data_IF_321475404501
#
_entry.id   IF_321475404501
#
_cell.length_a   1.000
_cell.length_b   1.000
_cell.length_c   1.000
_cell.angle_alpha   90.00
_cell.angle_beta   90.00
_cell.angle_gamma   90.00
#
_symmetry.space_group_name_H-M   'P 1'
#
loop_
_entity.id
_entity.type
_entity.pdbx_description
1 polymer ?
#
# COMPACT_ATOMS: atom_id res chain seq x y z
N UNK A 1 -6.27 26.20 -4.86
CA UNK A 1 -6.45 25.23 -5.92
C UNK A 1 -6.29 23.33 -5.81
N UNK A 2 -7.29 22.97 -5.92
CA UNK A 2 -7.13 21.47 -5.94
C UNK A 2 -7.71 20.90 -7.42
N UNK A 3 -6.61 20.03 -7.86
CA UNK A 3 -7.28 19.30 -9.27
C UNK A 3 -8.63 18.31 -8.79
N UNK A 4 -9.58 18.40 -9.97
CA UNK A 4 -10.72 17.59 -9.62
C UNK A 4 -11.27 17.34 -10.82
N UNK A 5 -10.53 16.43 -11.54
CA UNK A 5 -10.87 15.82 -13.44
C UNK A 5 -11.15 16.32 -14.52
N UNK A 6 -11.67 17.51 -14.28
CA UNK A 6 -12.03 18.77 -15.07
C UNK A 6 -10.81 19.28 -15.48
N UNK A 7 -9.83 19.59 -15.16
CA UNK A 7 -8.87 20.05 -15.18
C UNK A 7 -7.61 19.14 -15.60
N UNK A 8 -7.46 18.23 -16.26
CA UNK A 8 -6.80 17.44 -16.50
C UNK A 8 -6.65 17.39 -17.96
N UNK A 9 -5.69 17.93 -18.45
CA UNK A 9 -5.40 18.31 -20.05
C UNK A 9 -4.53 16.60 -20.38
N UNK A 10 -5.12 16.01 -21.67
CA UNK A 10 -4.71 15.06 -22.44
C UNK A 10 -4.38 15.32 -23.56
N UNK A 11 -3.35 14.42 -24.08
CA UNK A 11 -3.95 14.58 -25.73
C UNK A 11 -5.20 13.18 -25.97
N UNK A 12 -5.79 13.29 -27.24
CA UNK A 12 -7.02 12.55 -27.41
C UNK A 12 -7.22 11.20 -27.23
N UNK A 13 -5.67 10.63 -27.70
CA UNK A 13 -5.50 8.95 -27.22
C UNK A 13 -5.67 8.94 -26.26
N UNK A 14 -5.35 9.40 -24.85
CA UNK A 14 -4.78 9.24 -23.64
C UNK A 14 -6.28 9.69 -22.55
N UNK A 15 -7.00 11.29 -23.34
CA UNK A 15 -7.98 11.44 -22.81
C UNK A 15 -9.20 10.14 -22.69
N UNK A 16 -10.03 9.31 -23.81
CA UNK A 16 -10.40 8.02 -23.50
C UNK A 16 -9.76 7.10 -22.26
N UNK A 17 -8.72 7.09 -21.74
CA UNK A 17 -7.61 6.11 -20.38
C UNK A 17 -8.37 7.00 -19.76
N UNK A 18 -8.44 8.33 -19.27
CA UNK A 18 -8.47 9.14 -18.30
C UNK A 18 -10.17 9.45 -17.60
N UNK A 19 -10.52 9.58 -18.60
CA UNK A 19 -12.42 9.64 -18.74
C UNK A 19 -13.27 8.34 -18.26
N UNK A 20 -12.56 7.59 -18.24
CA UNK A 20 -13.35 6.42 -17.82
C UNK A 20 -14.36 6.82 -16.15
N UNK A 21 -15.23 6.68 -16.59
CA UNK A 21 -16.35 7.33 -15.22
C UNK A 21 -15.92 6.34 -13.64
N UNK A 22 -15.11 5.40 -13.24
CA UNK A 22 -13.93 5.05 -12.11
C UNK A 22 -13.08 5.92 -11.90
N UNK A 23 -12.37 6.56 -13.17
CA UNK A 23 -11.36 7.21 -12.88
C UNK A 23 -12.08 8.76 -12.66
N UNK A 24 -12.31 9.43 -12.92
CA UNK A 24 -13.40 10.40 -13.01
C UNK A 24 -13.59 10.97 -11.54
N UNK A 25 -14.25 9.56 -11.14
CA UNK A 25 -15.02 9.54 -9.55
C UNK A 25 -14.07 9.56 -8.91
N UNK A 26 -13.15 8.73 -8.82
CA UNK A 26 -11.69 8.91 -7.92
C UNK A 26 -11.27 9.92 -8.22
N UNK A 27 -11.42 10.52 -8.80
CA UNK A 27 -10.27 12.02 -8.98
C UNK A 27 -10.91 12.73 -7.97
N UNK A 28 -12.50 13.03 -8.15
CA UNK A 28 -13.19 13.71 -7.61
C UNK A 28 -13.15 13.72 -6.20
N UNK A 29 -13.59 12.45 -6.17
CA UNK A 29 -13.67 11.98 -4.61
C UNK A 29 -12.13 12.30 -3.86
N UNK A 30 -11.18 11.91 -4.18
CA UNK A 30 -9.73 12.10 -3.90
C UNK A 30 -9.73 13.49 -3.30
N UNK A 31 -10.37 14.97 -4.67
CA UNK A 31 -10.26 16.00 -4.42
C UNK A 31 -11.21 16.55 -3.11
N UNK A 32 -12.46 16.20 -2.66
CA UNK A 32 -13.03 16.59 -1.89
C UNK A 32 -12.59 16.01 -0.58
N UNK A 33 -11.99 15.08 -0.62
CA UNK A 33 -11.58 13.98 0.49
C UNK A 33 -10.31 14.90 1.14
N UNK A 34 -9.31 15.40 0.35
CA UNK A 34 -7.99 16.08 0.49
C UNK A 34 -8.72 17.30 1.02
N UNK A 35 -9.16 18.44 0.50
CA UNK A 35 -10.12 19.57 1.36
C UNK A 35 -10.37 19.45 2.46
N UNK A 36 -11.60 18.38 2.77
CA UNK A 36 -12.12 18.41 3.84
C UNK A 36 -10.60 17.83 4.91
N UNK A 37 -9.91 16.80 4.64
CA UNK A 37 -8.85 16.38 5.62
C UNK A 37 -7.82 18.12 5.55
N UNK A 38 -7.43 18.86 4.37
CA UNK A 38 -6.84 20.33 5.07
C UNK A 38 -7.65 20.79 6.05
N UNK A 39 -9.40 21.11 5.64
CA UNK A 39 -10.19 21.44 6.79
C UNK A 39 -9.49 20.87 8.26
N UNK A 40 -9.60 19.87 8.31
CA UNK A 40 -9.69 19.28 9.83
C UNK A 40 -8.63 19.41 10.34
N UNK A 41 -7.30 19.18 9.58
CA UNK A 41 -6.17 19.19 10.22
C UNK A 41 -5.01 20.45 10.12
N UNK A 42 -5.58 21.37 9.14
CA UNK A 42 -5.62 23.04 9.03
C UNK A 42 -4.08 22.79 8.00
N UNK A 43 -3.37 21.60 7.34
CA UNK A 43 -2.73 21.60 6.88
C UNK A 43 -3.18 22.37 5.34
N UNK A 44 -2.34 22.94 4.32
CA UNK A 44 -2.36 23.07 3.03
C UNK A 44 -2.22 21.83 2.14
N UNK A 45 -3.06 22.02 1.13
CA UNK A 45 -2.83 20.84 0.35
C UNK A 45 -1.22 20.34 -0.13
N UNK A 46 -0.48 21.44 -0.42
CA UNK A 46 0.80 21.40 -1.07
C UNK A 46 1.85 20.77 0.01
N UNK A 47 0.97 21.05 1.37
CA UNK A 47 1.85 20.53 2.65
C UNK A 47 1.39 18.93 2.75
N UNK A 48 0.34 18.60 2.52
CA UNK A 48 -0.19 17.75 2.23
C UNK A 48 0.55 16.41 1.54
N UNK A 49 0.95 16.80 0.06
CA UNK A 49 1.68 16.44 -1.29
C UNK A 49 3.24 16.31 -0.78
N UNK A 50 3.73 17.71 -0.34
CA UNK A 50 5.22 17.60 0.07
C UNK A 50 5.86 17.30 0.92
N UNK A 51 5.26 16.49 2.27
CA UNK A 51 5.42 16.02 3.37
C UNK A 51 5.23 14.27 3.55
N UNK A 52 6.17 13.57 3.73
CA UNK A 52 5.86 12.05 3.20
C UNK A 52 4.83 11.74 4.05
N UNK A 53 4.90 11.90 5.44
CA UNK A 53 4.17 11.33 6.71
C UNK A 53 2.61 11.89 6.54
N UNK A 54 2.25 13.27 6.14
CA UNK A 54 1.04 13.84 5.72
C UNK A 54 0.53 12.96 4.40
N UNK A 55 1.19 12.97 3.67
CA UNK A 55 0.53 12.38 1.96
C UNK A 55 0.02 10.79 2.55
N UNK A 56 0.65 10.22 3.75
CA UNK A 56 0.78 8.58 3.68
C UNK A 56 -0.57 8.83 4.95
N UNK A 57 -0.99 9.33 5.92
CA UNK A 57 -1.87 9.79 6.42
C UNK A 57 -3.48 9.68 5.75
N UNK A 58 -3.25 10.69 4.63
CA UNK A 58 -4.09 11.26 3.75
C UNK A 58 -4.50 9.84 2.52
N UNK A 59 -3.58 9.10 2.38
CA UNK A 59 -3.94 7.77 1.75
C UNK A 59 -4.40 7.16 2.41
N UNK A 60 -4.22 6.99 3.50
CA UNK A 60 -4.78 6.12 4.54
C UNK A 60 -6.49 6.21 4.64
N UNK A 61 -6.39 8.20 4.84
CA UNK A 61 -7.92 8.18 4.71
C UNK A 61 -8.34 7.85 3.45
N UNK A 62 -8.43 7.76 2.34
CA UNK A 62 -8.63 8.22 1.04
C UNK A 62 -8.70 5.98 0.93
N UNK A 63 -8.25 5.32 1.73
CA UNK A 63 -8.28 3.65 1.63
C UNK A 63 -9.53 3.32 2.53
N UNK A 64 -9.59 4.12 3.45
CA UNK A 64 -10.61 3.98 5.15
C UNK A 64 -12.08 4.15 4.45
N UNK A 65 -12.13 5.07 2.90
CA UNK A 65 -13.31 5.48 2.34
C UNK A 65 -13.68 4.21 1.48
N UNK A 66 -12.61 3.51 0.62
CA UNK A 66 -12.91 2.62 -0.24
C UNK A 66 -12.12 3.01 -1.38
N UNK A 67 -11.28 4.20 -1.50
CA UNK A 67 -10.98 5.03 -2.90
C UNK A 67 -9.75 4.15 -2.84
N UNK A 68 -9.56 3.56 -3.63
CA UNK A 68 -8.40 3.00 -4.36
C UNK A 68 -7.49 3.93 -5.11
N UNK A 69 -5.65 3.74 -4.49
CA UNK A 69 -4.61 4.44 -4.83
C UNK A 69 -3.90 3.89 -5.98
N UNK A 70 -4.15 2.62 -6.11
CA UNK A 70 -3.56 1.84 -7.29
C UNK A 70 -4.86 0.76 -7.70
N UNK A 71 -4.74 0.66 -8.93
CA UNK A 71 -5.33 -0.64 -9.77
C UNK A 71 -5.03 -1.91 -9.69
N UNK A 72 -5.84 -2.73 -8.59
CA UNK A 72 -5.35 -3.98 -8.74
C UNK A 72 -6.77 -4.86 -9.14
N UNK A 73 -6.83 -5.73 -9.94
CA UNK A 73 -8.15 -6.15 -10.33
C UNK A 73 -8.62 -7.28 -9.24
N UNK A 74 -8.24 -7.90 -8.90
CA UNK A 74 -8.68 -9.00 -7.74
C UNK A 74 -8.68 -8.42 -5.97
N UNK A 75 -8.19 -7.44 -5.28
CA UNK A 75 -8.52 -7.16 -4.32
C UNK A 75 -9.43 -6.01 -4.55
N UNK A 76 -11.03 -6.23 -4.24
CA UNK A 76 -11.72 -4.95 -4.59
C UNK A 76 -11.82 -3.90 -3.30
N UNK A 77 -12.23 -3.04 -3.49
CA UNK A 77 -12.24 -2.14 -1.85
C UNK A 77 -13.21 -3.01 -0.89
N UNK A 78 -14.07 -3.67 -0.91
CA UNK A 78 -14.62 -4.55 0.02
C UNK A 78 -13.81 -5.50 0.61
N UNK A 79 -12.81 -6.12 0.26
CA UNK A 79 -11.89 -6.93 1.00
C UNK A 79 -11.29 -6.71 1.86
N UNK A 80 -11.40 -7.68 2.81
CA UNK A 80 -10.61 -7.06 4.16
C UNK A 80 -8.85 -6.53 4.40
N UNK A 81 -8.12 -7.25 2.87
CA UNK A 81 -7.08 -6.76 3.27
C UNK A 81 -6.96 -5.54 1.87
N UNK A 82 -7.74 -5.11 1.56
CA UNK A 82 -8.12 -3.88 0.52
C UNK A 82 -6.81 -2.47 0.97
N UNK A 83 -6.96 -2.06 2.03
CA UNK A 83 -6.26 -1.56 2.58
C UNK A 83 -4.99 -1.89 2.81
N UNK A 84 -3.95 -2.57 3.49
CA UNK A 84 -3.14 -2.92 3.77
C UNK A 84 -2.20 -3.42 2.54
N UNK A 85 -3.05 -4.27 1.30
CA UNK A 85 -2.18 -3.79 0.08
C UNK A 85 -2.49 -2.46 -0.96
N UNK A 86 -3.10 -1.77 -1.00
CA UNK A 86 -3.05 -0.58 -1.50
C UNK A 86 -2.49 0.22 -1.01
N UNK A 87 -1.56 0.21 0.25
CA UNK A 87 -0.79 0.83 1.06
C UNK A 87 0.94 0.45 0.73
N UNK A 88 0.85 -1.04 0.27
CA UNK A 88 1.59 -1.52 0.12
C UNK A 88 2.57 -1.12 -1.27
N UNK A 89 1.23 -1.28 -2.25
CA UNK A 89 1.49 -0.70 -3.58
C UNK A 89 1.96 0.77 -3.57
N UNK A 90 1.16 1.33 -3.08
CA UNK A 90 1.67 2.95 -2.52
C UNK A 90 2.94 2.99 -2.39
N UNK A 91 3.53 2.28 -1.46
CA UNK A 91 4.62 2.28 -1.08
C UNK A 91 6.08 1.59 -2.02
N UNK A 92 5.47 0.81 -3.11
CA UNK A 92 6.34 0.89 -3.85
C UNK A 92 6.68 -0.83 -3.73
N UNK A 93 5.70 -1.78 -2.96
CA UNK A 93 7.00 -3.17 -2.47
C UNK A 93 6.49 -4.50 -3.12
N UNK A 94 5.50 -3.54 -4.37
CA UNK A 94 5.24 -4.75 -5.48
C UNK A 94 6.83 -4.29 -6.43
N UNK A 95 8.03 -5.60 -6.57
CA UNK A 95 8.50 -5.27 -7.77
C UNK A 95 8.20 -5.23 -9.28
N UNK A 96 8.66 -3.84 -9.97
CA UNK A 96 8.26 -4.13 -11.51
C UNK A 96 8.59 -4.72 -12.50
N UNK A 97 9.23 -5.83 -11.73
CA UNK A 97 9.73 -7.20 -12.50
C UNK A 97 9.11 -8.17 -11.44
N UNK A 98 8.05 -9.02 -12.13
CA UNK A 98 7.35 -9.90 -11.81
C UNK A 98 6.27 -9.86 -12.32
N UNK A 99 5.54 -11.21 -12.11
CA UNK A 99 3.98 -11.75 -12.32
C UNK A 99 2.66 -10.92 -11.78
N UNK A 100 2.88 -10.51 -10.50
CA UNK A 100 1.86 -9.71 -10.16
C UNK A 100 2.28 -8.21 -10.71
N UNK A 101 3.21 -7.65 -11.43
CA UNK A 101 3.29 -6.06 -11.99
C UNK A 101 2.89 -5.93 -13.86
N UNK A 102 3.23 -7.40 -14.15
CA UNK A 102 2.62 -7.58 -15.50
C UNK A 102 1.28 -7.71 -15.52
N UNK A 103 0.62 -8.57 -14.83
CA UNK A 103 -0.61 -8.74 -14.65
C UNK A 103 -1.78 -7.78 -14.15
N UNK A 104 -1.24 -6.57 -13.38
CA UNK A 104 -2.08 -6.17 -12.52
C UNK A 104 -3.07 -7.11 -11.41
N UNK A 105 -2.15 -8.54 -11.28
CA UNK A 105 -2.88 -9.36 -10.18
C UNK A 105 -2.00 -9.26 -9.45
N UNK A 106 -2.78 -9.52 -7.47
CA UNK A 106 -2.27 -9.70 -6.99
C UNK A 106 -1.79 -11.00 -5.78
N UNK A 107 -2.39 -11.69 -6.72
CA UNK A 107 -2.62 -13.20 -6.41
C UNK A 107 -2.03 -13.31 -4.79
N UNK A 108 -3.14 -13.34 -3.80
CA UNK A 108 -2.65 -12.68 -2.07
C UNK A 108 -2.24 -13.92 -1.97
N UNK A 109 -2.93 -15.22 -2.09
CA UNK A 109 -2.68 -16.66 -2.20
C UNK A 109 -1.47 -17.10 -2.42
N UNK A 110 -1.11 -16.60 -3.48
CA UNK A 110 0.69 -17.35 -4.48
C UNK A 110 1.31 -16.46 -3.41
N UNK A 111 2.19 -18.14 -2.89
CA UNK A 111 3.32 -17.92 -2.44
C UNK A 111 4.78 -16.77 -2.84
N UNK A 112 4.99 -15.95 -1.81
CA UNK A 112 5.91 -14.87 -2.31
C UNK A 112 7.08 -15.37 -2.65
N UNK A 113 8.20 -15.15 -3.76
CA UNK A 113 9.13 -14.98 -3.94
C UNK A 113 10.68 -14.07 -3.10
N UNK A 114 11.59 -14.57 -2.79
CA UNK A 114 12.16 -14.01 -2.01
C UNK A 114 12.67 -12.45 -2.61
N UNK A 115 12.32 -12.22 -3.45
CA UNK A 115 12.62 -10.82 -3.86
C UNK A 115 11.54 -9.79 -3.58
N UNK A 116 10.15 -10.57 -3.97
CA UNK A 116 8.59 -9.83 -3.01
C UNK A 116 8.69 -9.99 -1.76
N UNK A 117 8.91 -10.81 -1.24
CA UNK A 117 9.20 -10.90 0.27
C UNK A 117 10.44 -9.71 0.53
N UNK A 118 11.51 -9.82 0.08
CA UNK A 118 12.63 -8.51 -0.15
C UNK A 118 11.73 -6.83 0.06
N UNK A 119 10.71 -6.81 -1.35
CA UNK A 119 10.20 -5.46 -1.21
C UNK A 119 9.52 -5.18 -0.37
N UNK A 120 8.82 -6.05 0.22
CA UNK A 120 7.68 -5.55 0.93
C UNK A 120 8.52 -5.56 2.58
N UNK A 121 9.19 -6.06 2.67
CA UNK A 121 10.15 -5.94 4.03
C UNK A 121 11.01 -4.39 3.77
N UNK A 122 11.42 -4.20 3.11
CA UNK A 122 11.80 -2.91 2.78
C UNK A 122 10.74 -1.56 2.34
N UNK A 123 9.81 -1.79 1.89
CA UNK A 123 8.47 -0.49 2.15
C UNK A 123 8.12 -0.55 3.73
N UNK A 124 7.61 -2.03 4.60
CA UNK A 124 7.55 -2.19 5.67
C UNK A 124 8.22 -1.20 6.55
N UNK A 125 9.35 -1.60 6.56
CA UNK A 125 11.16 -0.52 6.85
C UNK A 125 10.94 0.62 6.95
N UNK A 126 9.91 1.48 6.30
CA UNK A 126 9.84 2.95 6.42
C UNK A 126 8.44 3.37 6.91
N UNK A 127 7.69 2.78 7.13
CA UNK A 127 6.28 2.45 8.26
C UNK A 127 6.63 3.14 9.27
N UNK A 128 5.98 4.17 10.05
CA UNK A 128 6.44 5.21 11.67
C UNK A 128 6.16 4.22 12.80
N UNK A 129 7.21 4.02 13.35
CA UNK A 129 6.77 2.83 14.58
C UNK A 129 7.43 1.55 14.32
N UNK A 130 7.48 0.76 13.43
CA UNK A 130 8.21 -0.13 12.67
C UNK A 130 9.28 0.00 12.79
N UNK A 131 10.18 -0.81 13.78
CA UNK A 131 11.56 -1.10 13.91
C UNK A 131 11.95 -1.54 12.29
N UNK A 132 13.88 -1.19 12.49
CA UNK A 132 14.04 -1.67 11.48
C UNK A 132 14.38 -2.47 10.99
N UNK A 133 14.00 -2.77 9.48
CA UNK A 133 13.88 -4.48 9.07
C UNK A 133 15.34 -5.16 9.38
N UNK A 134 15.02 -6.16 9.81
CA UNK A 134 16.38 -7.15 9.62
C UNK A 134 16.95 -7.85 8.11
N UNK A 135 18.35 -7.81 8.22
CA UNK A 135 18.95 -7.86 6.92
C UNK A 135 18.37 -9.19 6.37
N UNK A 136 18.32 -9.18 5.07
CA UNK A 136 17.81 -9.96 4.09
C UNK A 136 18.39 -11.33 4.45
N UNK A 137 17.73 -12.73 3.92
CA UNK A 137 17.83 -13.60 4.09
C UNK A 137 18.82 -13.92 2.88
N UNK A 138 20.11 -14.40 2.96
CA UNK A 138 21.31 -14.70 2.19
C UNK A 138 20.61 -15.77 0.40
N UNK A 139 19.87 -16.53 1.67
CA UNK A 139 19.10 -17.25 -0.36
C UNK A 139 18.11 -16.41 -1.05
N UNK A 140 18.03 -15.30 -0.59
CA UNK A 140 17.19 -14.39 -0.92
C UNK A 140 18.03 -13.71 -2.03
N UNK A 141 19.12 -12.98 -1.60
CA UNK A 141 20.07 -12.67 -2.31
C UNK A 141 20.72 -13.30 -3.51
N UNK A 142 20.87 -14.19 -3.06
CA UNK A 142 21.69 -15.40 -4.31
C UNK A 142 20.31 -16.12 -5.57
N UNK A 143 19.36 -16.23 -4.72
CA UNK A 143 18.23 -16.70 -5.84
C UNK A 143 16.86 -15.64 -5.66
N UNK A 144 16.90 -14.41 -5.69
CA UNK A 144 15.47 -13.54 -5.47
C UNK A 144 14.24 -14.37 -6.18
N UNK A 145 14.63 -15.40 -7.03
CA UNK A 145 12.99 -15.44 -7.51
C UNK A 145 12.92 -16.76 -6.88
N UNK A 146 13.42 -17.47 -6.28
CA UNK A 146 13.13 -18.93 -5.69
C UNK A 146 11.62 -18.64 -4.13
N UNK A 147 11.01 -19.37 -3.72
CA UNK A 147 10.00 -19.27 -3.03
C UNK A 147 10.84 -18.81 -1.71
N UNK A 148 9.85 -17.88 -0.87
CA UNK A 148 10.19 -17.67 0.31
C UNK A 148 9.90 -19.15 1.16
N UNK A 149 10.41 -19.53 2.07
CA UNK A 149 9.97 -20.16 3.02
C UNK A 149 9.19 -19.60 4.56
N UNK A 150 8.60 -20.40 5.35
CA UNK A 150 8.13 -19.85 7.01
C UNK A 150 9.59 -18.50 7.46
N UNK A 151 10.13 -20.13 7.07
CA UNK A 151 11.99 -19.55 8.80
C UNK A 151 12.54 -18.06 7.94
N UNK A 152 12.49 -17.68 6.96
CA UNK A 152 12.66 -17.27 6.36
C UNK A 152 11.85 -15.75 6.19
N UNK A 153 10.79 -15.68 6.13
CA UNK A 153 9.96 -14.75 5.88
C UNK A 153 9.94 -14.36 7.52
N UNK A 154 9.90 -15.23 8.50
CA UNK A 154 9.85 -14.68 10.30
C UNK A 154 10.87 -13.99 10.61
N UNK A 155 12.20 -14.93 10.09
CA UNK A 155 13.56 -14.29 10.53
C UNK A 155 13.44 -12.56 10.05
N UNK A 156 12.93 -12.22 8.61
CA UNK A 156 12.84 -10.57 7.82
C UNK A 156 11.16 -10.21 8.94
N UNK A 157 10.67 -10.49 9.60
CA UNK A 157 9.74 -9.93 10.64
C UNK A 157 9.73 -9.95 12.22
N UNK A 158 11.36 -10.32 12.21
CA UNK A 158 12.07 -10.23 13.70
C UNK A 158 11.83 -8.83 14.09
N UNK A 159 11.68 -7.63 13.91
CA UNK A 159 11.56 -6.23 14.42
C UNK A 159 10.17 -5.46 13.98
N UNK A 160 9.04 -6.21 13.22
CA UNK A 160 7.88 -5.79 13.26
C UNK A 160 7.09 -5.86 14.53
N UNK A 161 6.76 -5.64 15.16
CA UNK A 161 6.01 -5.76 16.57
C UNK A 161 4.64 -6.18 15.92
N UNK A 162 4.43 -6.99 15.65
CA UNK A 162 3.13 -7.71 15.09
C UNK A 162 2.59 -8.52 16.13
N UNK A 163 2.12 -9.36 16.47
CA UNK A 163 1.42 -10.32 17.33
C UNK A 163 2.04 -11.74 16.92
N UNK A 164 1.32 -12.70 17.60
CA UNK A 164 1.47 -14.13 16.89
C UNK A 164 1.13 -14.13 15.59
N UNK A 165 2.09 -13.78 14.70
CA UNK A 165 2.15 -14.13 13.17
C UNK A 165 2.13 -15.66 13.13
N UNK A 166 0.98 -16.14 12.57
CA UNK A 166 0.62 -17.65 11.84
C UNK A 166 0.56 -17.73 10.63
N UNK A 167 2.42 -17.94 10.27
CA UNK A 167 2.13 -17.73 8.69
C UNK A 167 2.31 -19.28 8.06
N UNK A 168 2.10 -19.92 6.74
CA UNK A 168 2.34 -20.97 5.94
C UNK A 168 3.74 -21.68 6.30
N UNK A 169 3.82 -22.40 5.50
CA UNK A 169 5.36 -23.15 4.95
C UNK A 169 6.12 -22.48 3.69
N UNK A 170 5.04 -21.39 2.90
CA UNK A 170 5.55 -21.12 2.08
C UNK A 170 4.51 -19.58 1.95
N UNK A 171 4.68 -18.56 2.46
CA UNK A 171 3.87 -17.59 2.96
C UNK A 171 3.74 -16.68 1.65
N UNK A 172 2.69 -16.46 1.75
CA UNK A 172 1.61 -15.59 0.64
C UNK A 172 1.70 -13.93 1.20
N UNK A 173 1.09 -13.15 -0.20
CA UNK A 173 1.04 -12.13 0.11
C UNK A 173 0.16 -11.42 1.35
N UNK A 174 -0.84 -11.94 1.15
CA UNK A 174 -2.30 -11.81 2.11
C UNK A 174 -1.91 -12.38 3.60
N UNK A 175 -0.90 -13.26 3.65
CA UNK A 175 -0.12 -13.60 4.73
C UNK A 175 0.02 -12.44 5.47
N UNK A 176 1.44 -11.71 4.33
CA UNK A 176 1.79 -10.72 5.31
C UNK A 176 1.20 -9.65 5.28
N UNK A 177 0.34 -9.34 4.29
CA UNK A 177 -0.83 -7.99 4.64
C UNK A 177 -1.63 -7.88 5.58
N UNK A 178 -1.85 -8.90 6.08
CA UNK A 178 -2.64 -9.28 7.19
C UNK A 178 -1.65 -9.02 8.60
N UNK A 179 -1.02 -9.74 8.74
CA UNK A 179 0.14 -9.56 9.60
C UNK A 179 0.52 -8.52 9.52
N UNK A 180 0.63 -7.11 8.68
CA UNK A 180 0.97 -6.09 9.08
C UNK A 180 0.13 -4.88 9.15
N UNK A 181 -1.74 -5.29 8.73
CA UNK A 181 -2.83 -4.52 8.65
C UNK A 181 -2.86 -3.55 9.91
N UNK A 182 -2.31 -4.35 11.52
CA UNK A 182 -2.63 -3.34 12.76
C UNK A 182 -1.51 -2.44 12.64
N UNK A 183 0.12 -2.76 12.57
CA UNK A 183 1.00 -1.55 11.76
C UNK A 183 0.74 -0.52 11.16
N UNK A 184 -0.01 -0.91 9.99
CA UNK A 184 -0.32 0.36 9.61
C UNK A 184 -1.71 1.35 9.75
N UNK A 185 -2.03 0.70 10.57
CA UNK A 185 -3.37 1.00 11.09
C UNK A 185 -2.77 2.15 12.29
N UNK A 186 -2.03 1.50 13.47
CA UNK A 186 -1.14 2.38 14.45
C UNK A 186 -0.51 3.49 13.75
N UNK A 187 -0.05 3.58 12.76
CA UNK A 187 0.88 4.26 12.14
C UNK A 187 0.02 5.67 11.50
N UNK A 188 -1.22 5.44 10.72
CA UNK A 188 -1.28 6.04 9.95
C UNK A 188 -2.96 6.61 10.41
N UNK A 189 -3.86 5.62 10.97
CA UNK A 189 -5.06 5.92 11.37
C UNK A 189 -4.80 7.93 12.30
N UNK A 190 -6.10 8.52 11.72
CA UNK A 190 -6.11 9.99 12.56
C UNK A 190 -6.41 9.54 13.69
N UNK A 191 -5.62 10.48 14.90
CA UNK A 191 -5.96 9.77 16.09
C UNK A 191 -6.91 9.95 16.43
N UNK A 192 -7.34 9.12 16.74
CA UNK A 192 -9.40 9.55 17.34
C UNK A 192 -9.20 10.46 18.57
N UNK A 193 -9.15 11.82 18.08
CA UNK A 193 -9.98 12.78 19.62
C UNK A 193 -11.62 11.84 19.25
N UNK A 194 -12.13 11.26 20.97
CA UNK A 194 -13.35 10.79 21.25
C UNK A 194 -13.99 12.44 20.70
N UNK A 195 -15.34 12.37 20.56
CA UNK A 195 -15.66 13.63 20.20
C UNK A 195 -16.29 14.51 21.58
#
# INVERSE_FOLDING_TARGET
MLAACKNIGTRHLTNDAYRLHPVEWNVGESAGALAAHCCDTGARPHQVRGDLALLRRFQYVLLQRGVPLAWAIDVPASHPLFVPTQMLLAMGAIPSAGPRFDSLELRLDDPLSGREAAALLEAVGSVPGVGASPPLPQPWIARPDEIATRSQALRALQGVNSGEVTLSDFPTLGELCAAWGPALHGAYAPDQEDP
#
